data_IF_738776193978
#
_entry.id   IF_738776193978
#
_cell.length_a   1.000
_cell.length_b   1.000
_cell.length_c   1.000
_cell.angle_alpha   90.00
_cell.angle_beta   90.00
_cell.angle_gamma   90.00
#
_symmetry.space_group_name_H-M   'P 1'
#
loop_
_entity.id
_entity.type
_entity.pdbx_description
1 polymer ?
#
# COMPACT_ATOMS: atom_id res chain seq x y z
N UNK A 1 -14.52 -3.18 -5.88
CA UNK A 1 -13.44 -4.11 -6.00
C UNK A 1 -13.39 -5.00 -6.46
N UNK A 2 -14.32 -5.08 -6.89
CA UNK A 2 -14.83 -6.48 -7.88
C UNK A 2 -13.77 -7.14 -8.91
N UNK A 3 -13.07 -5.69 -9.73
CA UNK A 3 -11.90 -6.58 -10.60
C UNK A 3 -11.12 -6.84 -9.96
N UNK A 4 -10.37 -6.71 -8.67
CA UNK A 4 -10.11 -7.27 -7.71
C UNK A 4 -9.59 -8.70 -7.44
N UNK A 5 -10.83 -9.53 -7.00
CA UNK A 5 -11.08 -10.47 -6.81
C UNK A 5 -11.64 -11.50 -8.17
N UNK A 6 -11.57 -10.86 -9.04
CA UNK A 6 -11.82 -11.60 -10.39
C UNK A 6 -10.50 -11.25 -11.23
N UNK A 7 -9.54 -10.60 -11.15
CA UNK A 7 -8.03 -10.61 -11.17
C UNK A 7 -7.51 -11.73 -10.63
N UNK A 8 -7.83 -12.25 -8.88
CA UNK A 8 -7.30 -13.31 -8.16
C UNK A 8 -7.84 -14.59 -8.55
N UNK A 9 -8.93 -14.61 -9.21
CA UNK A 9 -9.47 -16.06 -9.09
C UNK A 9 -9.21 -16.44 -10.61
N UNK A 10 -8.41 -15.61 -11.64
CA UNK A 10 -8.30 -15.65 -12.94
C UNK A 10 -6.82 -15.92 -12.90
N UNK A 11 -5.95 -15.15 -12.06
CA UNK A 11 -4.71 -15.72 -11.41
C UNK A 11 -4.65 -17.39 -11.01
N UNK A 12 -5.38 -17.61 -9.80
CA UNK A 12 -5.55 -18.83 -9.47
C UNK A 12 -5.75 -19.91 -10.68
N UNK A 13 -6.75 -19.46 -11.58
CA UNK A 13 -6.68 -20.45 -12.79
C UNK A 13 -5.71 -20.54 -13.59
N UNK A 14 -4.53 -19.67 -13.70
CA UNK A 14 -3.33 -19.97 -14.41
C UNK A 14 -2.43 -20.62 -13.80
N UNK A 15 -2.46 -19.97 -12.41
CA UNK A 15 -1.33 -20.29 -11.36
C UNK A 15 -1.68 -20.85 -9.90
N UNK A 16 -2.57 -22.28 -9.89
CA UNK A 16 -3.30 -22.76 -8.80
C UNK A 16 -2.20 -22.29 -7.60
N UNK A 17 -1.23 -22.11 -7.37
CA UNK A 17 -0.07 -22.09 -6.26
C UNK A 17 0.40 -20.33 -6.25
N UNK A 18 -0.46 -19.35 -6.85
CA UNK A 18 -0.53 -18.15 -6.59
C UNK A 18 -0.90 -17.46 -5.28
N UNK A 19 -1.72 -17.99 -4.94
CA UNK A 19 -2.02 -17.66 -3.30
C UNK A 19 -1.61 -19.17 -2.33
N UNK A 20 -0.46 -18.63 -2.29
CA UNK A 20 0.14 -19.45 -1.02
C UNK A 20 -0.18 -19.40 0.01
N UNK A 21 -0.75 -20.02 0.90
CA UNK A 21 -1.35 -19.80 2.67
C UNK A 21 -0.41 -18.99 3.23
N UNK A 22 1.02 -19.48 2.91
CA UNK A 22 1.98 -19.00 4.07
C UNK A 22 2.91 -17.65 3.16
N UNK A 23 2.68 -17.09 1.89
CA UNK A 23 3.15 -15.86 1.52
C UNK A 23 2.34 -14.75 1.83
N UNK A 24 3.02 -13.53 2.05
CA UNK A 24 1.80 -12.28 1.88
C UNK A 24 1.30 -12.03 0.63
N UNK A 25 0.33 -11.80 0.36
CA UNK A 25 -0.40 -11.43 -0.66
C UNK A 25 0.05 -9.65 -0.48
N UNK A 26 0.58 -9.21 -1.33
CA UNK A 26 0.59 -8.10 -1.64
C UNK A 26 -0.62 -7.22 -3.04
N UNK A 27 -1.39 -6.12 -2.50
CA UNK A 27 -2.45 -5.91 -3.85
C UNK A 27 -1.98 -4.26 -3.80
N UNK A 28 -1.76 -4.09 -5.14
CA UNK A 28 -0.90 -2.78 -5.62
C UNK A 28 -2.13 -2.31 -6.59
N UNK A 29 -2.64 -1.10 -6.34
CA UNK A 29 -3.89 -0.89 -6.90
C UNK A 29 -3.66 0.80 -7.41
N UNK A 30 -3.59 0.71 -8.98
CA UNK A 30 -3.26 2.16 -9.49
C UNK A 30 -4.44 2.83 -9.91
N UNK A 31 -4.85 3.67 -10.08
CA UNK A 31 -6.27 4.56 -10.52
C UNK A 31 -6.27 5.93 -10.56
N UNK A 32 -6.76 6.26 -11.81
CA UNK A 32 -7.34 7.15 -11.73
C UNK A 32 -8.86 7.56 -11.46
N UNK A 33 -9.68 6.72 -11.39
CA UNK A 33 -11.18 6.21 -11.54
C UNK A 33 -11.62 5.78 -9.64
N UNK A 34 -12.82 6.20 -9.45
CA UNK A 34 -13.15 5.51 -8.43
C UNK A 34 -13.57 4.22 -8.12
N UNK A 35 -14.25 3.01 -7.51
CA UNK A 35 -14.64 1.88 -7.21
C UNK A 35 -15.96 2.06 -7.65
N UNK A 36 -16.50 1.24 -8.74
CA UNK A 36 -17.98 0.84 -8.95
C UNK A 36 -18.58 0.22 -8.24
N UNK A 37 -18.45 -0.89 -7.56
CA UNK A 37 -18.42 -1.91 -6.73
C UNK A 37 -18.19 -3.16 -7.58
N UNK A 38 -19.76 -3.89 -7.39
CA UNK A 38 -20.05 -4.90 -8.14
C UNK A 38 -20.69 -4.44 -9.69
N UNK A 39 -20.50 -5.34 -10.86
CA UNK A 39 -21.88 -4.97 -11.79
C UNK A 39 -23.12 -5.47 -11.32
N UNK A 40 -23.52 -4.72 -11.70
CA UNK A 40 -25.27 -4.02 -11.41
C UNK A 40 -25.91 -3.48 -9.95
N UNK A 41 -24.70 -3.44 -9.13
CA UNK A 41 -25.16 -2.74 -8.16
C UNK A 41 -25.65 -1.05 -8.08
N UNK A 42 -25.01 -0.41 -9.48
CA UNK A 42 -25.56 0.75 -9.86
C UNK A 42 -25.85 0.09 -11.38
N UNK A 43 -26.77 1.03 -11.76
CA UNK A 43 -27.66 0.94 -13.29
C UNK A 43 -26.34 2.03 -13.57
N UNK A 44 -25.44 1.60 -14.81
CA UNK A 44 -24.67 2.28 -15.76
C UNK A 44 -25.69 3.14 -16.68
N UNK A 45 -26.67 2.53 -16.77
CA UNK A 45 -27.65 2.87 -18.09
C UNK A 45 -28.46 4.53 -17.91
N UNK A 46 -27.85 5.69 -16.86
CA UNK A 46 -28.35 6.63 -16.46
C UNK A 46 -27.63 7.48 -17.29
N UNK A 47 -28.53 8.52 -17.48
CA UNK A 47 -28.13 9.86 -18.48
C UNK A 47 -26.78 10.78 -17.60
N UNK A 48 -26.69 10.09 -16.10
CA UNK A 48 -25.67 10.74 -15.40
C UNK A 48 -24.29 10.20 -16.31
N UNK A 49 -23.70 9.58 -17.16
CA UNK A 49 -22.73 9.67 -18.17
C UNK A 49 -21.70 9.67 -17.68
N UNK A 50 -21.18 8.45 -16.96
CA UNK A 50 -20.38 8.48 -16.39
C UNK A 50 -19.75 8.12 -14.75
N UNK A 51 -20.71 9.49 -14.16
CA UNK A 51 -20.72 9.61 -12.86
C UNK A 51 -21.32 8.55 -11.69
N UNK A 52 -22.27 7.45 -11.93
CA UNK A 52 -23.05 7.14 -11.22
C UNK A 52 -22.23 6.27 -10.27
N UNK A 53 -20.50 5.68 -10.30
CA UNK A 53 -19.72 5.51 -9.83
C UNK A 53 -19.56 6.06 -8.59
N UNK A 54 -19.54 7.17 -8.94
CA UNK A 54 -18.89 8.69 -7.89
C UNK A 54 -20.47 8.85 -6.99
N UNK A 55 -21.79 9.17 -7.74
CA UNK A 55 -22.75 9.30 -6.73
C UNK A 55 -22.74 8.18 -5.84
N UNK A 56 -22.74 7.15 -6.62
CA UNK A 56 -22.61 5.32 -5.63
C UNK A 56 -21.32 5.48 -4.10
N UNK A 57 -20.64 5.56 -4.74
CA UNK A 57 -19.54 6.16 -4.01
C UNK A 57 -19.28 6.82 -2.65
N UNK A 58 -20.64 8.29 -2.70
CA UNK A 58 -20.93 9.33 -2.25
C UNK A 58 -21.61 8.79 -1.49
N UNK A 59 -22.43 8.40 -1.89
CA UNK A 59 -23.74 7.91 -0.93
C UNK A 59 -24.91 8.95 -1.71
N UNK A 60 -25.19 9.77 -3.23
CA UNK A 60 -25.54 11.00 -2.90
C UNK A 60 -25.10 11.50 -4.60
N UNK A 61 -26.01 11.82 -5.28
CA UNK A 61 -26.13 12.96 -6.74
C UNK A 61 -25.62 14.36 -6.04
N UNK A 62 -25.02 14.69 -7.30
CA UNK A 62 -25.07 16.02 -7.25
C UNK A 62 -25.99 16.99 -6.79
N UNK A 63 -27.49 16.44 -6.80
CA UNK A 63 -28.70 17.45 -6.10
C UNK A 63 -28.32 17.03 -4.71
N UNK A 64 -27.56 15.81 -4.41
CA UNK A 64 -27.96 15.32 -3.02
C UNK A 64 -29.03 14.03 -2.69
N UNK A 65 -29.55 14.01 -3.92
CA UNK A 65 -30.61 12.63 -3.92
C UNK A 65 -29.44 11.41 -3.81
N UNK A 66 -30.32 10.67 -2.87
CA UNK A 66 -29.91 9.45 -2.05
C UNK A 66 -29.91 7.88 -3.32
N UNK A 67 -30.50 7.62 -4.42
CA UNK A 67 -31.66 7.33 -5.31
C UNK A 67 -31.41 8.01 -6.64
N UNK A 68 -31.55 6.98 -7.44
CA UNK A 68 -31.55 7.09 -9.07
C UNK A 68 -32.87 7.59 -9.58
N UNK A 69 -33.05 7.73 -10.79
CA UNK A 69 -34.47 8.22 -11.49
C UNK A 69 -35.51 6.78 -11.40
N UNK A 70 -34.91 5.74 -10.90
CA UNK A 70 -35.10 4.76 -10.72
C UNK A 70 -35.85 3.91 -9.44
N UNK A 71 -35.73 4.70 -8.71
CA UNK A 71 -36.07 4.66 -6.97
C UNK A 71 -34.22 3.59 -6.55
N UNK A 72 -33.63 3.18 -7.13
CA UNK A 72 -32.52 2.64 -6.35
C UNK A 72 -31.89 3.32 -5.90
N UNK A 73 -31.11 3.22 -4.43
CA UNK A 73 -30.31 3.86 -3.88
C UNK A 73 -28.92 3.65 -4.37
N UNK A 74 -28.09 4.74 -3.98
CA UNK A 74 -26.73 5.29 -4.64
C UNK A 74 -25.86 4.44 -3.51
N UNK A 75 -25.57 3.05 -3.80
CA UNK A 75 -25.32 1.98 -2.60
C UNK A 75 -24.20 1.55 -3.40
N UNK A 76 -22.94 1.36 -2.98
CA UNK A 76 -21.83 0.46 -3.43
C UNK A 76 -21.94 -1.21 -1.96
N UNK A 77 -21.45 -2.45 -2.89
CA UNK A 77 -21.01 -2.85 -1.56
C UNK A 77 -20.10 -2.35 -0.58
N UNK A 78 -20.20 -2.81 0.75
CA UNK A 78 -19.67 -1.80 1.07
C UNK A 78 -17.69 -2.45 1.21
N UNK A 79 -16.60 -1.32 1.84
CA UNK A 79 -15.27 -1.52 1.83
C UNK A 79 -15.35 -2.78 2.75
N UNK A 80 -15.98 -3.30 3.99
CA UNK A 80 -16.23 -3.99 5.14
C UNK A 80 -15.76 -5.54 4.38
N UNK A 81 -16.99 -5.53 3.64
CA UNK A 81 -17.29 -7.03 2.79
C UNK A 81 -15.80 -7.21 1.67
N UNK A 82 -15.31 -6.71 1.47
CA UNK A 82 -14.05 -6.53 0.76
C UNK A 82 -13.04 -6.77 1.55
N UNK A 83 -12.88 -5.80 2.79
CA UNK A 83 -11.82 -6.19 3.28
C UNK A 83 -11.90 -7.75 3.40
N UNK A 84 -12.92 -8.25 4.52
CA UNK A 84 -13.14 -9.74 4.69
C UNK A 84 -12.56 -10.77 3.91
N UNK A 85 -13.16 -10.54 2.67
CA UNK A 85 -13.05 -11.58 1.51
C UNK A 85 -11.59 -11.55 1.68
N UNK A 86 -11.01 -10.29 1.18
CA UNK A 86 -9.31 -10.55 1.00
C UNK A 86 -8.48 -11.38 2.31
N UNK A 87 -8.92 -10.92 3.20
CA UNK A 87 -8.30 -11.37 4.71
C UNK A 87 -8.23 -13.16 4.73
N UNK A 88 -9.92 -13.46 4.43
CA UNK A 88 -10.20 -14.69 4.29
C UNK A 88 -9.58 -15.12 3.06
N UNK A 89 -8.91 -14.93 1.92
CA UNK A 89 -7.60 -15.75 1.38
C UNK A 89 -6.51 -15.65 2.33
N UNK A 90 -6.14 -15.65 3.33
CA UNK A 90 -4.98 -15.93 4.07
C UNK A 90 -5.54 -15.92 5.35
N UNK A 91 -6.61 -17.11 5.58
CA UNK A 91 -7.34 -18.04 6.23
C UNK A 91 -7.50 -16.92 7.64
N UNK A 92 -7.79 -15.66 7.62
CA UNK A 92 -7.97 -14.81 8.17
C UNK A 92 -6.58 -13.82 9.05
N UNK A 93 -5.92 -14.38 8.49
CA UNK A 93 -4.09 -13.25 9.04
C UNK A 93 -4.16 -12.00 8.87
N UNK A 94 -4.83 -10.54 9.47
CA UNK A 94 -4.77 -9.53 8.98
C UNK A 94 -3.01 -8.94 8.50
N UNK A 95 -1.84 -9.75 9.24
CA UNK A 95 -0.38 -9.71 8.79
C UNK A 95 0.08 -9.68 7.06
N UNK A 96 -1.09 -10.82 6.39
CA UNK A 96 -0.86 -11.47 5.70
C UNK A 96 -1.81 -11.40 4.51
N UNK A 97 -2.08 -9.83 4.47
CA UNK A 97 -2.38 -8.98 3.15
C UNK A 97 -2.03 -7.53 3.16
N UNK A 98 -1.55 -6.64 2.04
CA UNK A 98 -0.77 -5.40 2.19
C UNK A 98 -1.30 -4.77 1.15
N UNK A 99 -2.28 -4.14 1.35
CA UNK A 99 -2.83 -3.27 0.41
C UNK A 99 -2.46 -2.13 0.37
N UNK A 100 -1.68 -1.26 -1.26
CA UNK A 100 -1.21 -0.40 -1.95
C UNK A 100 -2.31 0.44 -2.16
N UNK A 101 -2.98 1.41 -2.27
CA UNK A 101 -3.75 2.71 -3.11
C UNK A 101 -2.79 3.45 -3.45
N UNK A 102 -2.85 3.47 -4.77
CA UNK A 102 -1.74 4.94 -5.67
C UNK A 102 -2.72 5.21 -6.72
N UNK A 103 -3.78 6.65 -6.24
CA UNK A 103 -5.14 7.05 -6.48
C UNK A 103 -5.10 8.58 -6.25
N UNK A 104 -5.98 9.27 -6.73
CA UNK A 104 -6.04 10.26 -7.08
C UNK A 104 -6.49 10.74 -5.22
N UNK A 105 -5.54 11.99 -4.80
CA UNK A 105 -5.58 12.13 -3.83
C UNK A 105 -5.50 13.74 -3.37
N UNK A 106 -6.56 14.35 -2.45
CA UNK A 106 -5.82 15.81 -2.58
C UNK A 106 -4.99 16.32 -1.93
N UNK A 107 -4.81 15.82 -0.82
CA UNK A 107 -3.34 16.14 0.38
C UNK A 107 -2.67 15.02 0.46
N UNK A 108 -2.02 15.15 -0.21
CA UNK A 108 -1.02 13.59 0.27
C UNK A 108 -0.76 13.46 1.44
N UNK A 109 -0.51 14.10 2.32
CA UNK A 109 -0.21 14.58 3.69
C UNK A 109 -1.00 13.89 4.46
N UNK A 110 -2.66 14.16 4.17
CA UNK A 110 -4.13 14.33 4.73
C UNK A 110 -4.56 13.34 3.55
N UNK A 111 -4.17 12.23 3.33
CA UNK A 111 -5.08 11.33 2.17
C UNK A 111 -6.76 11.13 2.38
N UNK A 112 -6.81 11.22 4.04
CA UNK A 112 -8.09 11.12 4.14
C UNK A 112 -9.52 12.19 4.13
N UNK A 113 -8.90 13.03 4.11
CA UNK A 113 -9.31 14.71 3.54
C UNK A 113 -9.76 14.27 2.28
N UNK A 114 -9.43 13.75 1.63
CA UNK A 114 -9.87 13.66 0.30
C UNK A 114 -11.57 13.15 -0.01
N UNK A 115 -12.20 14.04 -0.88
CA UNK A 115 -13.63 14.18 -1.02
C UNK A 115 -14.42 13.93 -2.38
N UNK A 116 -15.00 13.41 -2.62
CA UNK A 116 -15.57 13.98 -3.98
C UNK A 116 -16.55 14.72 -4.11
N UNK A 117 -16.24 15.66 -4.47
CA UNK A 117 -17.07 17.21 -4.63
C UNK A 117 -17.16 16.80 -6.39
N UNK A 118 -18.79 17.66 -6.99
CA UNK A 118 -19.40 17.94 -7.68
C UNK A 118 -19.47 19.04 -8.44
N UNK A 119 -19.28 19.44 -9.26
CA UNK A 119 -19.05 20.58 -10.15
C UNK A 119 -20.44 20.95 -11.34
N UNK A 120 -20.49 21.85 -11.75
CA UNK A 120 -20.91 21.95 -13.46
C UNK A 120 -20.44 22.02 -14.36
N UNK A 121 -19.64 21.12 -15.16
CA UNK A 121 -18.59 21.14 -16.22
C UNK A 121 -18.97 22.75 -17.08
N UNK A 122 -17.69 23.23 -16.91
CA UNK A 122 -17.93 24.24 -17.99
C UNK A 122 -18.45 24.80 -19.50
N UNK A 123 -17.98 22.26 -19.81
CA UNK A 123 -18.15 22.80 -20.99
C UNK A 123 -18.77 20.88 -21.51
N UNK A 124 -19.75 21.17 -20.77
CA UNK A 124 -21.19 20.09 -20.62
C UNK A 124 -22.10 20.65 -20.18
N UNK A 125 -23.46 20.63 -20.61
CA UNK A 125 -24.57 21.01 -19.38
C UNK A 125 -24.80 19.82 -18.72
N UNK A 126 -24.08 18.99 -17.87
CA UNK A 126 -23.70 17.96 -16.64
C UNK A 126 -22.99 17.87 -15.80
N UNK A 127 -23.33 17.63 -14.48
CA UNK A 127 -22.49 17.57 -13.55
C UNK A 127 -20.65 17.11 -13.67
N UNK A 128 -20.21 17.06 -13.41
CA UNK A 128 -18.74 15.98 -13.17
C UNK A 128 -18.15 16.17 -11.82
N UNK A 129 -17.43 15.45 -11.56
CA UNK A 129 -16.41 15.22 -10.77
C UNK A 129 -15.12 16.15 -10.31
N UNK A 130 -15.37 16.94 -9.33
CA UNK A 130 -14.01 17.85 -9.34
C UNK A 130 -12.64 16.49 -9.27
N UNK A 131 -11.40 17.24 -10.00
CA UNK A 131 -10.34 16.23 -9.60
C UNK A 131 -9.94 16.47 -8.47
N UNK A 132 -9.25 15.12 -7.83
CA UNK A 132 -8.48 15.20 -6.56
C UNK A 132 -6.70 15.98 -6.87
N UNK A 133 -6.40 15.26 -7.90
CA UNK A 133 -5.17 16.18 -8.76
C UNK A 133 -4.78 16.09 -10.04
N UNK A 134 -3.88 16.78 -9.91
CA UNK A 134 -3.52 16.61 -11.49
C UNK A 134 -1.67 16.86 -11.61
N UNK A 135 -1.30 15.65 -12.53
CA UNK A 135 -0.01 14.92 -12.74
C UNK A 135 0.68 16.76 -13.01
N UNK A 136 1.28 17.26 -12.02
CA UNK A 136 2.74 18.06 -12.49
C UNK A 136 3.33 18.61 -14.39
N UNK A 137 2.85 19.62 -14.59
CA UNK A 137 2.79 20.00 -16.13
C UNK A 137 2.58 19.16 -17.24
N UNK A 138 1.15 18.24 -17.03
CA UNK A 138 0.53 17.37 -18.22
C UNK A 138 -0.35 18.34 -19.09
N UNK A 139 -0.89 19.34 -18.01
CA UNK A 139 -1.90 19.73 -18.73
C UNK A 139 -1.27 21.02 -20.09
N UNK A 140 0.13 21.47 -20.10
CA UNK A 140 1.40 22.38 -20.73
C UNK A 140 1.16 21.84 -22.00
N UNK A 141 1.25 20.02 -21.70
CA UNK A 141 1.45 19.51 -23.30
C UNK A 141 -0.32 19.33 -24.09
N UNK A 142 -1.09 19.86 -23.37
CA UNK A 142 -2.43 19.77 -24.28
C UNK A 142 -2.43 20.48 -25.47
N UNK A 143 -2.76 20.37 -26.79
CA UNK A 143 -2.53 21.54 -27.97
C UNK A 143 -3.47 23.15 -27.48
N UNK A 144 -3.02 23.80 -27.36
CA UNK A 144 -3.87 25.08 -27.31
C UNK A 144 -5.78 24.97 -28.12
N UNK A 145 -6.61 25.69 -27.09
CA UNK A 145 -7.95 25.24 -28.05
C UNK A 145 -8.40 25.81 -29.23
N UNK A 146 -7.08 27.33 -29.70
CA UNK A 146 -7.29 27.48 -30.70
C UNK A 146 -7.40 26.46 -32.15
N UNK A 147 -6.54 25.22 -32.25
CA UNK A 147 -5.50 25.19 -32.75
C UNK A 147 -6.64 23.10 -32.83
N UNK A 148 -7.63 23.09 -32.09
CA UNK A 148 -7.93 21.53 -31.95
C UNK A 148 -9.71 22.15 -31.55
N UNK A 149 -10.49 20.80 -32.44
CA UNK A 149 -11.85 20.66 -31.30
C UNK A 149 -11.85 20.91 -29.94
N UNK A 150 -13.27 21.31 -29.77
CA UNK A 150 -12.98 21.82 -27.86
C UNK A 150 -13.44 20.13 -27.36
N UNK A 151 -13.37 19.17 -28.30
CA UNK A 151 -13.78 17.58 -27.21
C UNK A 151 -12.39 16.94 -27.27
N UNK A 152 -11.37 17.02 -28.03
CA UNK A 152 -9.93 17.07 -28.39
C UNK A 152 -8.76 17.45 -26.93
N UNK A 153 -9.69 19.44 -26.62
CA UNK A 153 -8.64 19.88 -25.90
C UNK A 153 -9.39 19.51 -24.43
N UNK A 154 -10.61 19.32 -23.88
CA UNK A 154 -10.90 19.26 -22.89
C UNK A 154 -10.90 17.44 -22.56
N UNK A 155 -10.51 16.64 -23.27
CA UNK A 155 -9.74 15.11 -22.98
C UNK A 155 -8.60 15.31 -22.82
N UNK A 156 -7.52 15.81 -23.12
CA UNK A 156 -6.20 16.06 -22.91
C UNK A 156 -6.33 16.04 -21.68
N UNK A 157 -7.14 17.68 -21.15
CA UNK A 157 -6.68 18.08 -19.46
C UNK A 157 -7.12 17.44 -18.92
N UNK A 158 -8.43 16.08 -18.99
CA UNK A 158 -9.32 15.66 -18.26
C UNK A 158 -8.36 14.01 -18.02
N UNK A 159 -7.61 14.24 -19.01
CA UNK A 159 -6.43 12.64 -19.10
C UNK A 159 -5.31 13.06 -18.13
N UNK A 160 -4.73 14.30 -18.10
CA UNK A 160 -3.98 14.97 -16.99
C UNK A 160 -4.42 14.47 -15.18
N UNK A 161 -5.40 14.64 -15.29
CA UNK A 161 -6.40 14.73 -14.04
C UNK A 161 -6.78 13.20 -13.19
N UNK A 162 -6.17 13.26 -11.84
CA UNK A 162 -6.84 12.00 -11.47
C UNK A 162 -8.53 12.48 -10.53
N UNK A 163 -9.38 11.59 -10.64
CA UNK A 163 -10.26 11.53 -10.05
C UNK A 163 -10.26 10.97 -8.21
N UNK A 164 -11.08 11.61 -7.45
CA UNK A 164 -11.01 11.29 -5.76
C UNK A 164 -11.08 9.76 -5.68
N UNK A 165 -10.15 8.84 -5.26
CA UNK A 165 -10.00 7.58 -5.28
C UNK A 165 -10.59 6.99 -3.68
N UNK A 166 -11.63 7.56 -3.03
CA UNK A 166 -12.14 7.63 -1.67
C UNK A 166 -12.14 6.12 -0.91
N UNK A 167 -12.90 5.67 -1.88
CA UNK A 167 -12.84 4.06 -1.09
C UNK A 167 -11.79 2.98 -1.10
N UNK A 168 -11.14 3.22 -2.35
CA UNK A 168 -9.42 2.89 -2.08
C UNK A 168 -8.76 3.53 -1.05
N UNK A 169 -8.91 4.37 -0.45
CA UNK A 169 -8.52 5.09 0.75
C UNK A 169 -8.84 4.37 1.63
N UNK A 170 -10.02 4.37 1.78
CA UNK A 170 -10.74 3.76 2.60
C UNK A 170 -10.24 2.15 3.13
N UNK A 171 -10.30 1.27 2.27
CA UNK A 171 -9.55 -0.09 2.44
C UNK A 171 -8.40 -0.33 2.50
N UNK A 172 -7.56 0.38 2.09
CA UNK A 172 -6.36 0.31 2.73
C UNK A 172 -5.45 1.21 4.14
N UNK A 173 -6.84 1.31 4.70
CA UNK A 173 -6.63 2.48 6.36
C UNK A 173 -7.21 1.14 7.11
N UNK A 174 -8.45 0.28 6.42
CA UNK A 174 -8.50 -0.98 7.26
C UNK A 174 -7.38 -1.91 7.17
N UNK A 175 -6.49 -1.60 6.65
CA UNK A 175 -5.20 -2.77 6.91
C UNK A 175 -4.67 -1.66 7.57
N UNK A 176 -4.35 -0.90 8.33
CA UNK A 176 -3.26 -0.14 9.37
C UNK A 176 -1.94 -0.24 8.61
N UNK A 177 -0.84 -0.58 9.40
CA UNK A 177 0.19 -0.87 8.98
C UNK A 177 0.42 -1.20 8.20
N UNK A 178 0.43 -2.36 7.27
CA UNK A 178 -0.31 -3.12 6.22
C UNK A 178 -1.15 -2.27 5.09
N UNK A 179 -1.77 -1.18 5.07
CA UNK A 179 -2.24 -0.42 4.66
C UNK A 179 -1.44 0.63 3.70
N UNK A 180 -1.42 1.30 2.47
CA UNK A 180 -0.08 2.08 1.90
C UNK A 180 -1.01 3.04 1.13
N UNK A 181 -1.15 4.30 1.48
CA UNK A 181 -1.78 5.59 0.52
C UNK A 181 -0.90 6.39 -0.42
N UNK A 182 -0.92 6.87 -1.88
CA UNK A 182 -0.26 7.76 -2.32
C UNK A 182 -0.89 8.33 -3.38
N UNK A 183 -0.19 9.47 -3.97
CA UNK A 183 -1.33 9.69 -5.10
C UNK A 183 -0.49 9.40 -6.19
N UNK A 184 -1.49 9.00 -7.37
CA UNK A 184 -1.25 9.38 -9.04
C UNK A 184 -0.37 10.36 -9.29
N UNK A 185 -0.66 11.56 -9.01
CA UNK A 185 -0.25 12.45 -9.64
C UNK A 185 0.68 13.29 -9.38
N UNK A 186 1.82 12.74 -9.90
CA UNK A 186 3.08 12.55 -9.52
C UNK A 186 4.10 12.58 -11.16
N UNK A 187 5.01 13.32 -11.11
CA UNK A 187 5.86 13.77 -12.46
C UNK A 187 6.65 12.93 -12.44
N UNK A 188 7.14 12.17 -11.32
CA UNK A 188 8.08 10.68 -11.75
C UNK A 188 7.53 9.64 -10.22
N UNK A 189 7.38 8.53 -10.73
CA UNK A 189 6.86 7.44 -9.77
C UNK A 189 8.23 6.85 -9.15
N UNK A 190 8.98 6.90 -9.03
CA UNK A 190 10.54 6.72 -8.92
C UNK A 190 10.42 6.29 -7.12
N UNK A 191 10.42 7.36 -6.61
CA UNK A 191 10.13 7.35 -5.04
C UNK A 191 8.64 6.59 -4.36
N UNK A 192 7.54 6.69 -4.97
CA UNK A 192 6.16 5.80 -4.80
C UNK A 192 6.73 4.74 -5.19
N UNK A 193 7.52 3.97 -6.24
CA UNK A 193 7.94 2.76 -6.53
C UNK A 193 8.95 2.09 -5.08
N UNK A 194 9.76 3.21 -4.98
CA UNK A 194 10.86 2.52 -3.85
C UNK A 194 9.73 2.53 -2.55
N UNK A 195 8.52 3.62 -2.19
CA UNK A 195 7.92 3.21 -1.05
C UNK A 195 7.46 2.10 -0.96
N UNK A 196 6.52 1.74 -2.01
CA UNK A 196 5.96 0.17 -2.26
C UNK A 196 7.11 -0.51 -2.28
N UNK A 197 8.01 -0.42 -2.71
CA UNK A 197 9.17 -1.67 -2.61
C UNK A 197 9.56 -2.20 -1.16
N UNK A 198 9.72 -1.09 -0.34
CA UNK A 198 9.55 -1.00 0.90
C UNK A 198 8.62 -1.57 1.79
N UNK A 199 7.09 -1.32 1.70
CA UNK A 199 6.01 -1.38 2.30
C UNK A 199 5.48 -3.38 1.65
N UNK A 200 5.95 -3.81 0.77
CA UNK A 200 5.63 -5.20 -0.02
C UNK A 200 7.01 -5.78 0.68
N UNK A 201 8.15 -5.12 0.92
CA UNK A 201 9.00 -5.88 1.17
C UNK A 201 9.15 -6.51 2.64
N UNK A 202 10.48 -7.30 2.98
CA UNK A 202 10.96 -7.26 4.13
C UNK A 202 10.33 -6.18 5.20
N UNK A 203 10.16 -6.08 6.46
CA UNK A 203 10.23 -5.04 7.47
C UNK A 203 11.50 -4.53 7.47
N UNK A 204 12.06 -3.36 7.76
CA UNK A 204 13.78 -3.08 8.29
C UNK A 204 13.50 -2.67 9.89
N UNK A 205 12.54 -2.76 10.02
CA UNK A 205 12.03 -1.96 11.46
C UNK A 205 11.10 -2.91 12.26
N UNK A 206 11.78 -3.45 13.16
CA UNK A 206 10.74 -4.52 14.07
C UNK A 206 10.69 -3.92 15.79
N UNK A 207 9.37 -3.55 15.75
CA UNK A 207 8.96 -2.70 17.06
C UNK A 207 8.75 -3.93 18.22
N UNK A 208 9.28 -3.76 19.44
CA UNK A 208 9.02 -4.44 20.55
C UNK A 208 8.04 -3.51 21.65
N UNK A 209 7.52 -4.91 22.26
CA UNK A 209 6.45 -4.73 23.07
C UNK A 209 7.19 -4.34 24.72
N UNK A 210 8.68 -4.89 24.65
CA UNK A 210 8.98 -4.75 25.81
C UNK A 210 10.52 -4.36 25.88
N UNK A 211 11.25 -3.08 26.16
CA UNK A 211 12.63 -2.54 26.31
C UNK A 211 13.50 -4.14 26.20
N UNK A 212 14.62 -4.05 25.76
CA UNK A 212 15.42 -4.95 25.82
C UNK A 212 16.68 -4.18 27.04
N UNK A 213 16.81 -4.73 28.73
CA UNK A 213 17.20 -4.49 29.50
C UNK A 213 19.10 -4.08 29.32
N UNK A 214 19.23 -4.90 28.88
CA UNK A 214 20.86 -5.44 28.63
C UNK A 214 21.05 -5.63 26.71
N UNK A 215 21.34 -4.96 25.99
CA UNK A 215 20.95 -5.22 24.64
C UNK A 215 22.53 -5.91 24.08
N UNK A 216 23.40 -5.91 25.19
CA UNK A 216 24.80 -6.23 25.17
C UNK A 216 25.23 -8.01 25.46
N UNK A 217 24.10 -8.30 25.83
CA UNK A 217 23.62 -9.79 26.90
C UNK A 217 22.57 -10.33 25.79
N UNK A 218 22.17 -9.42 24.93
CA UNK A 218 21.25 -10.42 24.12
C UNK A 218 21.55 -10.91 23.24
N UNK A 219 20.85 -12.28 22.62
CA UNK A 219 21.45 -12.61 20.78
C UNK A 219 19.57 -12.53 20.68
N UNK A 220 19.54 -12.43 18.68
CA UNK A 220 18.24 -12.52 18.85
C UNK A 220 17.77 -13.77 18.12
N UNK A 221 16.92 -14.90 18.23
CA UNK A 221 16.71 -15.70 17.42
C UNK A 221 15.82 -15.32 16.81
N UNK A 222 15.84 -16.26 15.35
CA UNK A 222 14.99 -16.11 14.49
C UNK A 222 14.45 -17.00 14.06
N UNK A 223 13.33 -17.91 14.43
CA UNK A 223 12.61 -19.52 14.13
C UNK A 223 13.62 -19.97 14.51
N UNK A 224 14.54 -19.84 16.05
CA UNK A 224 15.45 -20.60 16.78
C UNK A 224 16.88 -20.30 15.93
N UNK A 225 16.82 -20.00 15.34
CA UNK A 225 18.05 -19.73 14.07
C UNK A 225 19.10 -18.39 14.92
N UNK A 226 20.31 -18.57 15.81
CA UNK A 226 20.50 -17.20 16.37
C UNK A 226 21.22 -16.53 15.34
N UNK A 227 21.13 -15.16 15.80
CA UNK A 227 21.28 -14.04 14.39
C UNK A 227 22.37 -13.67 14.91
N UNK A 228 23.69 -14.20 14.01
CA UNK A 228 25.19 -13.19 15.05
C UNK A 228 25.10 -11.80 15.11
N UNK A 229 25.75 -11.45 16.21
CA UNK A 229 25.49 -9.83 16.49
C UNK A 229 26.24 -9.33 15.88
N UNK A 230 27.51 -9.51 14.92
CA UNK A 230 27.76 -8.87 13.79
C UNK A 230 28.86 -9.99 13.00
N UNK A 231 28.05 -8.85 11.15
CA UNK A 231 28.51 -9.96 10.47
C UNK A 231 29.37 -8.74 9.15
N UNK A 232 29.75 -9.71 8.13
CA UNK A 232 30.50 -9.09 7.62
C UNK A 232 29.51 -8.33 6.29
N UNK A 233 29.87 -6.90 6.22
CA UNK A 233 28.64 -6.00 5.29
C UNK A 233 29.16 -6.34 3.52
N UNK A 234 27.92 -6.84 2.78
CA UNK A 234 27.58 -6.44 1.50
C UNK A 234 28.61 -8.44 1.27
N UNK A 235 28.14 -9.32 1.70
CA UNK A 235 28.38 -10.58 0.31
C UNK A 235 27.34 -10.88 -0.35
N UNK A 236 27.63 -11.29 -1.66
CA UNK A 236 26.23 -11.40 -2.96
C UNK A 236 25.15 -12.40 -2.38
N UNK A 237 25.35 -13.51 -1.21
CA UNK A 237 24.12 -14.18 -0.96
C UNK A 237 24.98 -15.00 0.45
N UNK A 238 25.55 -14.49 1.66
CA UNK A 238 25.97 -15.02 2.59
C UNK A 238 25.92 -14.61 4.21
N UNK A 239 25.14 -14.72 4.59
CA UNK A 239 25.59 -13.64 6.02
C UNK A 239 27.17 -14.45 6.56
N UNK A 240 28.14 -13.67 6.71
CA UNK A 240 29.38 -14.21 7.10
C UNK A 240 29.52 -13.59 8.77
N UNK A 241 29.72 -14.03 9.98
CA UNK A 241 29.82 -13.88 10.90
C UNK A 241 31.51 -13.43 11.31
N UNK A 242 31.40 -12.17 12.11
CA UNK A 242 32.75 -11.48 12.40
C UNK A 242 32.65 -11.25 13.89
N UNK A 243 33.69 -10.72 14.25
CA UNK A 243 33.72 -10.98 16.14
C UNK A 243 33.53 -9.24 16.54
N UNK A 244 33.23 -8.35 15.79
CA UNK A 244 33.01 -7.23 15.71
C UNK A 244 34.03 -6.32 15.31
N UNK A 245 33.81 -5.35 15.20
CA UNK A 245 34.15 -3.79 14.14
C UNK A 245 35.71 -3.69 13.74
N UNK A 246 36.94 -4.50 15.16
CA UNK A 246 37.78 -4.63 14.42
C UNK A 246 38.38 -5.89 13.62
N UNK A 247 37.59 -6.48 13.28
CA UNK A 247 38.01 -8.13 12.82
C UNK A 247 38.20 -8.09 11.10
N UNK A 248 39.15 -8.04 10.80
CA UNK A 248 39.60 -7.96 9.50
C UNK A 248 39.30 -9.22 8.65
N UNK A 249 38.71 -10.43 9.33
CA UNK A 249 38.43 -11.84 8.59
C UNK A 249 37.34 -11.63 7.30
N UNK A 250 36.42 -10.31 7.16
CA UNK A 250 35.75 -10.77 6.29
C UNK A 250 36.27 -10.43 4.83
N UNK A 251 35.50 -10.99 3.66
CA UNK A 251 35.71 -11.23 2.32
C UNK A 251 36.03 -9.84 1.85
N UNK A 252 36.81 -9.68 0.95
CA UNK A 252 37.14 -8.56 -0.05
C UNK A 252 37.81 -7.24 0.73
N UNK A 253 37.81 -7.38 2.22
CA UNK A 253 37.97 -6.27 3.31
C UNK A 253 36.82 -5.72 3.46
N UNK A 254 35.98 -6.39 3.74
CA UNK A 254 34.52 -5.84 3.61
C UNK A 254 34.47 -5.33 5.27
N UNK A 255 34.17 -4.51 5.70
CA UNK A 255 33.21 -4.09 7.31
C UNK A 255 32.95 -5.22 7.87
N UNK A 256 33.42 -5.38 9.38
CA UNK A 256 32.54 -6.11 10.17
C UNK A 256 31.51 -5.09 10.76
N UNK A 257 30.02 -5.62 10.20
CA UNK A 257 28.97 -4.74 11.42
C UNK A 257 28.17 -4.95 11.87
N UNK A 258 27.32 -4.34 12.65
CA UNK A 258 26.40 -5.11 13.43
C UNK A 258 25.23 -5.39 13.15
N UNK A 259 24.93 -6.85 12.56
CA UNK A 259 24.01 -7.46 12.01
C UNK A 259 22.80 -7.07 12.76
N UNK A 260 22.11 -6.37 13.63
CA UNK A 260 21.11 -5.84 13.97
C UNK A 260 21.25 -4.80 15.08
N UNK A 261 20.65 -3.68 15.27
CA UNK A 261 20.73 -2.62 16.22
C UNK A 261 19.88 -2.17 17.28
N UNK A 262 19.54 -2.54 18.72
CA UNK A 262 18.57 -1.93 19.10
C UNK A 262 17.99 -0.24 19.61
N UNK A 263 17.14 0.13 19.37
CA UNK A 263 16.94 1.32 19.23
C UNK A 263 16.20 1.54 20.55
N UNK A 264 16.53 2.41 22.10
CA UNK A 264 15.82 2.15 23.22
C UNK A 264 14.45 3.03 22.76
N UNK A 265 12.93 3.02 23.34
CA UNK A 265 11.81 3.65 23.48
C UNK A 265 12.24 4.99 23.11
N UNK A 266 11.66 5.98 22.12
CA UNK A 266 11.76 7.58 21.57
C UNK A 266 10.59 7.61 22.65
N UNK A 267 9.62 7.17 23.27
CA UNK A 267 7.87 7.20 23.82
C UNK A 267 7.05 7.00 22.55
N UNK A 268 7.56 6.88 21.58
CA UNK A 268 6.45 5.92 20.60
C UNK A 268 5.60 5.37 21.17
N UNK A 269 4.07 5.26 21.35
CA UNK A 269 2.98 4.19 21.87
C UNK A 269 2.90 3.20 21.05
N UNK A 270 4.02 3.35 19.69
CA UNK A 270 3.69 2.17 18.92
C UNK A 270 4.87 1.19 19.24
N UNK A 271 5.98 1.62 19.58
CA UNK A 271 6.98 0.76 19.99
C UNK A 271 7.09 0.94 21.78
N UNK A 272 6.42 0.47 22.58
CA UNK A 272 6.96 0.62 23.84
C UNK A 272 8.02 0.46 24.11
N UNK A 273 8.49 -0.54 23.64
CA UNK A 273 9.70 -1.38 24.12
C UNK A 273 10.92 -1.36 23.02
N UNK A 274 10.91 -0.13 22.47
CA UNK A 274 11.37 0.59 21.84
C UNK A 274 12.18 -0.43 20.15
N UNK A 275 12.93 -0.19 19.23
CA UNK A 275 12.43 -1.43 17.81
C UNK A 275 13.82 -1.84 17.53
N UNK A 276 13.43 -2.76 16.73
CA UNK A 276 15.56 -3.58 16.18
C UNK A 276 15.06 -2.98 14.73
N UNK A 277 16.61 -3.03 14.35
CA UNK A 277 16.78 -2.46 12.55
C UNK A 277 17.90 -3.86 12.51
N UNK A 278 17.86 -4.50 11.31
CA UNK A 278 18.57 -5.43 11.15
C UNK A 278 19.37 -4.71 9.72
N UNK A 279 20.95 -5.06 9.54
CA UNK A 279 21.10 -4.32 8.65
C UNK A 279 21.71 -4.52 7.37
N UNK A 280 21.39 -3.87 6.20
CA UNK A 280 20.97 -3.92 5.15
C UNK A 280 21.64 -5.29 4.16
N UNK A 281 22.22 -5.94 4.38
CA UNK A 281 22.93 -6.85 4.20
C UNK A 281 22.60 -8.68 4.73
N UNK A 282 21.89 -8.51 5.47
CA UNK A 282 20.68 -9.18 6.39
C UNK A 282 19.22 -9.23 5.95
N UNK A 283 18.42 -10.06 5.19
CA UNK A 283 17.03 -9.99 5.57
C UNK A 283 16.75 -10.89 6.38
N UNK A 284 16.24 -10.91 7.40
CA UNK A 284 15.83 -11.71 8.28
C UNK A 284 14.41 -12.63 7.97
N UNK A 285 13.64 -12.10 6.11
CA UNK A 285 12.73 -13.14 6.08
C UNK A 285 13.08 -13.87 4.97
N UNK A 286 14.81 -13.76 4.66
CA UNK A 286 15.11 -15.18 4.14
C UNK A 286 14.61 -16.36 5.09
N UNK A 287 15.16 -16.36 6.52
CA UNK A 287 14.73 -17.20 7.18
C UNK A 287 13.51 -17.83 7.33
N UNK A 288 12.42 -16.90 6.98
CA UNK A 288 11.10 -17.23 7.07
C UNK A 288 10.36 -18.59 6.11
N UNK A 289 10.49 -19.46 6.17
CA UNK A 289 10.06 -21.02 5.74
C UNK A 289 8.58 -20.33 5.18
N UNK A 290 8.24 -20.83 3.99
CA UNK A 290 6.48 -20.88 3.65
C UNK A 290 5.92 -21.55 4.93
N UNK A 291 5.27 -20.68 6.07
CA UNK A 291 4.16 -21.71 6.96
C UNK A 291 4.43 -21.35 8.62
N UNK A 292 5.63 -20.95 8.65
CA UNK A 292 6.14 -20.92 9.96
C UNK A 292 5.72 -19.02 10.27
N UNK A 293 4.94 -19.02 11.96
CA UNK A 293 5.20 -18.24 12.20
C UNK A 293 6.75 -17.48 12.30
N UNK A 294 6.77 -15.50 12.64
CA UNK A 294 8.37 -15.83 12.53
C UNK A 294 8.36 -15.61 14.14
N UNK A 295 9.07 -16.23 14.68
CA UNK A 295 9.16 -16.20 16.07
C UNK A 295 10.96 -15.43 15.93
N UNK A 296 10.42 -14.07 16.40
CA UNK A 296 11.95 -12.95 17.12
C UNK A 296 11.79 -13.28 18.35
N UNK A 297 12.84 -14.43 19.08
CA UNK A 297 12.99 -14.13 20.76
C UNK A 297 14.33 -13.75 21.23
N UNK A 298 14.26 -13.11 22.02
CA UNK A 298 15.74 -12.39 22.58
C UNK A 298 15.50 -13.29 23.70
N UNK A 299 16.98 -13.53 23.86
CA UNK A 299 17.64 -14.63 24.43
C UNK A 299 18.58 -14.30 25.26
N UNK A 300 18.93 -13.62 26.44
CA UNK A 300 20.05 -12.84 27.32
C UNK A 300 21.24 -14.47 27.72
N UNK A 301 22.28 -14.44 27.18
CA UNK A 301 23.21 -15.11 27.71
C UNK A 301 23.87 -14.62 29.09
N UNK A 302 24.06 -15.84 29.97
CA UNK A 302 24.33 -15.74 31.27
C UNK A 302 25.48 -15.69 30.98
N UNK A 303 26.27 -14.85 31.78
CA UNK A 303 27.87 -14.68 31.61
C UNK A 303 28.56 -15.81 32.39
#
# INVERSE_FOLDING_TARGET
FQPILQALDDLKSVQPDFLRPNATLAIILVSDEEDCGSVGDVTERTSAGGLTCYFAAAGHDDQGRTSDDTGRPYELTSVDEFYDRLIALKGGETGMVKFAAIVGVSDPANPDDTKIEFYQHPFYERADVRPACETPGCKSQCAPFENVNQAKYVGCLEACEAKPGTRYIEMARKFGNNGFVDTICQADFAETMAKVGEFVGCPKVFKLQEPILHPDLANILINGEEVPRFSCGFSEVRLAECSGPSDTSCPDNAPCVETWTYHPPDGSPDAPGGTITFASHYDPCEFFQPGESVHIELVYATP
#
